data_IF_954163494288
#
_entry.id   IF_954163494288
#
_cell.length_a   1.000
_cell.length_b   1.000
_cell.length_c   1.000
_cell.angle_alpha   90.00
_cell.angle_beta   90.00
_cell.angle_gamma   90.00
#
_symmetry.space_group_name_H-M   'P 1'
#
loop_
_entity.id
_entity.type
_entity.pdbx_description
1 polymer ?
#
# COMPACT_ATOMS: atom_id res chain seq x y z
N UNK A 1 13.27 -62.41 -9.49
CA UNK A 1 13.80 -60.57 -8.58
C UNK A 1 13.48 -59.61 -10.06
N UNK A 2 12.79 -58.78 -9.58
CA UNK A 2 12.43 -57.73 -10.17
C UNK A 2 13.73 -56.28 -9.56
N UNK A 3 14.56 -55.88 -10.22
CA UNK A 3 15.37 -54.64 -10.06
C UNK A 3 14.65 -53.69 -9.12
N UNK A 4 14.86 -53.35 -7.76
CA UNK A 4 14.32 -52.28 -6.86
C UNK A 4 14.80 -50.88 -7.60
N UNK A 5 13.85 -49.67 -7.67
CA UNK A 5 14.75 -48.75 -8.83
C UNK A 5 15.32 -47.91 -7.44
N UNK A 6 16.18 -47.28 -7.98
CA UNK A 6 17.02 -45.98 -7.33
C UNK A 6 16.36 -45.01 -6.60
N UNK A 7 16.48 -45.20 -5.40
CA UNK A 7 16.03 -43.76 -4.90
C UNK A 7 17.11 -42.71 -4.14
N UNK A 8 17.60 -42.12 -5.23
CA UNK A 8 18.50 -41.15 -5.09
C UNK A 8 18.21 -39.63 -5.14
N UNK A 9 17.35 -39.04 -6.17
CA UNK A 9 17.19 -37.76 -6.16
C UNK A 9 15.80 -37.31 -5.27
N UNK A 10 14.62 -38.02 -4.81
CA UNK A 10 13.53 -37.64 -4.13
C UNK A 10 14.24 -37.61 -2.57
N UNK A 11 15.15 -38.59 -2.21
CA UNK A 11 15.25 -38.64 -0.82
C UNK A 11 16.83 -37.24 -0.77
N UNK A 12 17.21 -36.54 -1.56
CA UNK A 12 18.70 -35.74 -1.71
C UNK A 12 17.33 -34.54 -1.44
N UNK A 13 16.69 -34.16 -2.44
CA UNK A 13 15.71 -32.91 -2.46
C UNK A 13 14.87 -33.09 -0.48
N UNK A 14 14.95 -33.90 -0.38
CA UNK A 14 13.81 -34.36 1.26
C UNK A 14 14.97 -33.53 2.28
N UNK A 15 16.38 -33.85 2.19
CA UNK A 15 17.33 -33.78 3.28
C UNK A 15 17.61 -32.56 2.69
N UNK A 16 17.66 -32.10 1.55
CA UNK A 16 17.61 -30.54 1.66
C UNK A 16 17.12 -29.86 2.24
N UNK A 17 15.95 -29.68 1.72
CA UNK A 17 14.36 -29.32 2.51
C UNK A 17 14.39 -29.27 4.02
N UNK A 18 14.86 -30.56 4.65
CA UNK A 18 14.95 -30.40 6.18
C UNK A 18 16.04 -30.03 7.03
N UNK A 19 17.44 -29.70 5.98
CA UNK A 19 18.51 -28.99 6.12
C UNK A 19 18.29 -27.41 6.07
N UNK A 20 17.61 -26.88 5.50
CA UNK A 20 17.51 -25.62 4.97
C UNK A 20 16.48 -25.04 5.76
N UNK A 21 15.37 -25.70 6.54
CA UNK A 21 14.37 -25.59 7.28
C UNK A 21 14.82 -25.33 8.82
N UNK A 22 16.02 -26.56 8.69
CA UNK A 22 16.62 -26.58 10.46
C UNK A 22 17.50 -24.96 10.45
N UNK A 23 18.37 -24.91 9.36
CA UNK A 23 19.09 -23.61 9.75
C UNK A 23 18.00 -22.38 9.47
N UNK A 24 17.00 -22.09 8.66
CA UNK A 24 15.91 -20.96 9.20
C UNK A 24 15.47 -21.26 10.84
N UNK A 25 14.87 -22.27 10.96
CA UNK A 25 14.52 -22.35 12.64
C UNK A 25 15.71 -21.65 13.56
N UNK A 26 17.07 -22.14 12.70
CA UNK A 26 18.11 -21.36 13.99
C UNK A 26 18.18 -20.27 14.26
N UNK A 27 18.67 -19.74 12.96
CA UNK A 27 18.66 -18.49 12.33
C UNK A 27 17.71 -17.68 12.99
N UNK A 28 16.36 -17.98 12.88
CA UNK A 28 15.22 -17.23 13.61
C UNK A 28 14.86 -17.52 14.69
N UNK A 29 15.45 -18.34 15.43
CA UNK A 29 15.49 -18.18 16.87
C UNK A 29 16.78 -17.39 17.45
N UNK A 30 18.03 -17.35 16.83
CA UNK A 30 19.26 -16.37 17.28
C UNK A 30 18.40 -15.05 16.49
N UNK A 31 18.12 -14.56 15.66
CA UNK A 31 18.05 -13.36 15.03
C UNK A 31 17.03 -12.66 15.60
N UNK A 32 15.92 -13.41 15.60
CA UNK A 32 14.37 -12.90 15.79
C UNK A 32 14.69 -11.95 17.27
N UNK A 33 14.92 -12.64 18.03
CA UNK A 33 15.50 -12.37 19.41
C UNK A 33 16.41 -10.62 19.60
N UNK A 34 17.57 -10.63 18.68
CA UNK A 34 18.13 -9.56 18.64
C UNK A 34 17.36 -8.23 17.79
N UNK A 35 17.14 -8.70 16.53
CA UNK A 35 16.33 -7.74 16.22
C UNK A 35 15.29 -6.97 16.85
N UNK A 36 14.24 -8.09 17.38
CA UNK A 36 13.61 -7.65 18.18
C UNK A 36 14.07 -6.53 19.48
N UNK A 37 14.85 -7.21 20.09
CA UNK A 37 15.79 -6.35 21.55
C UNK A 37 16.57 -5.12 20.85
N UNK A 38 16.97 -4.88 19.99
CA UNK A 38 17.22 -3.88 18.88
C UNK A 38 16.41 -2.66 18.78
N UNK A 39 15.40 -3.53 18.13
CA UNK A 39 14.11 -2.85 18.15
C UNK A 39 13.22 -2.17 19.68
N UNK A 40 13.71 -3.35 20.22
CA UNK A 40 12.78 -2.36 21.51
C UNK A 40 13.57 -1.45 22.46
N UNK A 41 15.04 -1.55 22.30
CA UNK A 41 15.37 -0.68 22.76
C UNK A 41 15.94 0.77 22.38
N UNK A 42 14.99 0.85 21.10
CA UNK A 42 15.31 1.92 20.16
C UNK A 42 14.01 2.28 20.10
N UNK A 43 13.11 1.34 20.31
CA UNK A 43 11.26 1.99 20.24
C UNK A 43 11.12 2.57 21.76
N UNK A 44 12.25 2.13 22.99
CA UNK A 44 11.40 2.78 24.17
C UNK A 44 12.44 3.99 24.65
N UNK A 45 13.54 4.39 23.70
CA UNK A 45 13.50 5.91 24.64
C UNK A 45 12.43 6.58 23.92
N UNK A 46 12.48 7.43 25.46
CA UNK A 46 11.30 8.68 24.77
C UNK A 46 12.08 9.42 23.97
N UNK A 47 11.99 9.26 23.08
CA UNK A 47 12.57 10.22 21.68
C UNK A 47 10.96 11.49 22.41
N UNK A 48 11.47 12.88 23.04
CA UNK A 48 10.88 13.86 22.72
C UNK A 48 10.08 13.92 20.86
N UNK A 49 9.13 14.11 21.03
CA UNK A 49 8.35 14.07 20.19
C UNK A 49 8.85 16.09 19.23
N UNK A 50 9.79 15.76 19.63
CA UNK A 50 10.32 17.36 19.17
C UNK A 50 10.29 17.21 17.65
N UNK A 51 9.62 17.88 16.46
CA UNK A 51 9.80 18.00 15.43
C UNK A 51 10.51 18.88 14.38
N UNK A 52 11.71 18.11 14.08
CA UNK A 52 13.05 19.27 13.47
C UNK A 52 12.22 20.03 12.13
N UNK A 53 12.96 20.59 11.65
CA UNK A 53 12.45 20.91 10.27
C UNK A 53 11.96 20.73 9.35
N UNK A 54 12.94 19.34 8.58
CA UNK A 54 12.32 18.78 8.17
C UNK A 54 11.22 17.63 8.03
N UNK A 55 10.82 17.38 9.34
CA UNK A 55 9.80 16.65 9.44
C UNK A 55 8.60 17.63 9.63
N UNK A 56 8.99 18.56 10.06
CA UNK A 56 7.94 19.87 9.89
C UNK A 56 7.63 20.19 8.60
N UNK A 57 8.03 20.57 7.75
CA UNK A 57 8.20 20.45 6.36
C UNK A 57 6.97 19.39 5.44
N UNK A 58 7.41 18.56 6.12
CA UNK A 58 6.88 16.95 5.33
C UNK A 58 5.46 16.90 5.83
N UNK A 59 5.10 17.04 6.87
CA UNK A 59 3.87 17.54 8.06
C UNK A 59 3.02 18.60 7.21
N UNK A 60 3.64 19.53 7.48
CA UNK A 60 2.77 20.60 6.20
C UNK A 60 3.07 20.20 5.06
N UNK A 61 3.39 19.61 4.13
CA UNK A 61 3.02 19.18 2.69
C UNK A 61 1.84 17.76 2.89
N UNK A 62 2.07 16.82 3.86
CA UNK A 62 0.91 16.01 4.26
C UNK A 62 -0.24 16.92 4.09
N UNK A 63 -0.54 18.14 5.35
CA UNK A 63 -1.77 18.54 5.52
C UNK A 63 -2.24 19.46 4.01
N UNK A 64 -0.98 19.52 3.27
CA UNK A 64 -1.26 20.90 2.21
C UNK A 64 -1.97 19.65 1.11
N UNK A 65 -1.40 18.31 0.91
CA UNK A 65 -1.65 17.37 0.10
C UNK A 65 -3.29 17.05 0.39
N UNK A 66 -3.60 16.59 1.45
CA UNK A 66 -5.04 16.78 2.13
C UNK A 66 -5.91 17.85 1.24
N UNK A 67 -5.56 18.90 1.55
CA UNK A 67 -6.87 20.09 1.27
C UNK A 67 -6.64 20.22 0.30
N UNK A 68 -5.28 19.52 -0.78
CA UNK A 68 -5.33 20.17 -1.84
C UNK A 68 -6.37 19.08 -2.68
N UNK A 69 -6.07 18.04 -2.20
CA UNK A 69 -6.87 16.70 -2.82
C UNK A 69 -8.47 16.89 -2.70
N UNK A 70 -8.66 17.08 -1.34
CA UNK A 70 -9.96 17.66 -0.89
C UNK A 70 -10.48 18.64 -2.14
N UNK A 71 -9.78 19.97 -2.04
CA UNK A 71 -10.66 20.60 -3.50
C UNK A 71 -10.99 19.73 -4.67
N UNK A 72 -9.58 19.39 -5.27
CA UNK A 72 -9.60 18.91 -6.38
C UNK A 72 -10.95 17.82 -6.59
N UNK A 73 -10.94 17.38 -5.81
CA UNK A 73 -11.82 15.83 -5.74
C UNK A 73 -13.58 16.33 -5.67
N UNK A 74 -13.45 17.86 -4.69
CA UNK A 74 -15.03 18.30 -4.89
C UNK A 74 -15.48 19.19 -6.07
N UNK A 75 -14.42 20.04 -6.76
CA UNK A 75 -14.49 20.75 -7.55
C UNK A 75 -14.85 20.47 -9.12
N UNK A 76 -16.03 20.64 -9.81
CA UNK A 76 -15.94 20.05 -11.28
C UNK A 76 -15.36 20.64 -11.92
N UNK A 77 -14.41 19.65 -13.00
CA UNK A 77 -13.64 20.69 -13.63
C UNK A 77 -12.09 20.24 -13.21
N UNK A 78 -11.57 20.31 -12.12
CA UNK A 78 -10.77 20.02 -11.42
C UNK A 78 -10.08 18.66 -11.52
N UNK A 79 -11.68 18.04 -11.16
CA UNK A 79 -11.54 16.16 -10.63
C UNK A 79 -10.56 15.57 -11.82
N UNK A 80 -10.75 15.92 -13.21
CA UNK A 80 -10.05 15.74 -14.05
C UNK A 80 -8.38 15.25 -13.66
N UNK A 81 -8.24 16.31 -13.10
CA UNK A 81 -6.21 16.32 -13.00
C UNK A 81 -6.62 15.05 -11.60
N UNK A 82 -6.95 14.42 -10.85
CA UNK A 82 -7.22 13.04 -10.26
C UNK A 82 -7.51 11.93 -10.87
N UNK A 83 -7.91 12.46 -11.77
CA UNK A 83 -8.23 11.04 -12.46
C UNK A 83 -7.00 9.98 -12.78
N UNK A 84 -5.88 10.14 -13.35
CA UNK A 84 -4.72 9.07 -13.44
C UNK A 84 -4.50 8.55 -12.12
N UNK A 85 -4.11 9.62 -11.12
CA UNK A 85 -3.62 9.62 -9.83
C UNK A 85 -5.44 8.26 -9.36
N UNK A 86 -6.39 9.00 -9.04
CA UNK A 86 -7.59 7.86 -9.00
C UNK A 86 -7.97 6.20 -9.29
N UNK A 87 -8.03 5.99 -10.78
CA UNK A 87 -7.18 4.80 -11.01
C UNK A 87 -6.40 4.14 -9.94
N UNK A 88 -4.94 4.51 -10.15
CA UNK A 88 -4.18 3.82 -9.20
C UNK A 88 -4.52 3.68 -7.82
N UNK A 89 -5.24 4.75 -7.36
CA UNK A 89 -5.53 4.35 -5.58
C UNK A 89 -6.92 3.14 -5.88
N UNK A 90 -7.57 3.19 -6.79
CA UNK A 90 -8.75 2.38 -7.28
C UNK A 90 -8.22 0.91 -6.98
N UNK A 91 -6.66 0.94 -8.09
CA UNK A 91 -6.46 -0.49 -8.02
C UNK A 91 -5.62 -1.06 -7.02
N UNK A 92 -5.22 -0.20 -5.63
CA UNK A 92 -4.80 -0.60 -4.36
C UNK A 92 -6.56 -1.12 -3.80
N UNK A 93 -6.97 -0.56 -4.05
CA UNK A 93 -8.45 -1.11 -2.98
C UNK A 93 -8.81 -2.34 -3.69
N UNK A 94 -8.51 -2.31 -5.40
CA UNK A 94 -8.83 -3.90 -5.84
C UNK A 94 -8.20 -5.07 -5.49
N UNK A 95 -6.90 -4.55 -5.41
CA UNK A 95 -5.19 -5.38 -4.63
C UNK A 95 -5.79 -5.97 -3.41
N UNK A 96 -6.22 -4.97 -2.36
CA UNK A 96 -6.70 -5.37 -0.93
C UNK A 96 -7.65 -6.60 -1.26
N UNK A 97 -8.80 -6.23 -2.17
CA UNK A 97 -9.74 -7.41 -2.03
C UNK A 97 -8.87 -9.00 -2.57
N UNK A 98 -7.84 -8.56 -3.67
CA UNK A 98 -7.43 -10.04 -4.13
C UNK A 98 -6.52 -10.25 -3.38
N UNK A 99 -5.51 -10.08 -2.70
CA UNK A 99 -4.88 -10.49 -1.77
C UNK A 99 -5.80 -11.31 -0.62
N UNK A 100 -6.37 -11.00 -0.18
CA UNK A 100 -7.67 -11.15 1.35
C UNK A 100 -8.31 -12.28 0.49
N UNK A 101 -8.98 -12.12 -0.61
CA UNK A 101 -9.17 -13.13 -1.55
C UNK A 101 -8.53 -14.67 -1.03
N UNK A 102 -7.48 -14.15 -2.00
CA UNK A 102 -6.01 -15.38 -1.82
C UNK A 102 -6.10 -16.35 -0.46
N UNK A 103 -5.77 -14.99 0.74
CA UNK A 103 -5.68 -15.59 2.21
C UNK A 103 -6.55 -16.24 2.98
N UNK A 104 -8.02 -16.19 2.23
CA UNK A 104 -8.71 -16.84 2.81
C UNK A 104 -9.25 -17.89 1.86
N UNK A 105 -8.59 -18.91 1.13
CA UNK A 105 -9.21 -19.61 0.22
C UNK A 105 -9.76 -19.21 -1.02
N UNK A 106 -10.01 -17.86 -1.24
CA UNK A 106 -10.73 -17.37 -2.28
C UNK A 106 -9.69 -17.77 -3.88
N UNK A 107 -10.09 -17.49 -5.33
CA UNK A 107 -9.56 -17.24 -6.37
C UNK A 107 -9.73 -16.13 -7.29
N UNK A 108 -9.18 -15.11 -7.66
CA UNK A 108 -9.54 -14.07 -8.39
C UNK A 108 -9.61 -14.33 -9.47
N UNK A 109 -10.28 -14.20 -10.26
CA UNK A 109 -10.67 -14.87 -11.56
C UNK A 109 -10.23 -13.28 -12.09
N UNK A 110 -10.43 -11.77 -12.10
CA UNK A 110 -10.08 -11.11 -12.57
C UNK A 110 -10.38 -9.48 -11.65
N UNK A 111 -9.19 -8.88 -12.41
CA UNK A 111 -9.70 -7.38 -11.91
C UNK A 111 -10.28 -6.10 -13.21
N UNK A 112 -10.85 -5.00 -13.08
CA UNK A 112 -10.91 -4.38 -13.71
C UNK A 112 -11.45 -3.05 -13.32
N UNK A 113 -10.47 -1.81 -13.91
CA UNK A 113 -10.57 -0.79 -13.55
C UNK A 113 -11.30 0.40 -14.71
N UNK A 114 -12.47 0.83 -13.98
CA UNK A 114 -13.33 1.63 -15.08
C UNK A 114 -13.19 3.19 -15.10
N UNK A 115 -12.98 3.37 -15.67
CA UNK A 115 -13.32 5.23 -15.62
C UNK A 115 -14.47 5.73 -15.07
N UNK A 116 -15.19 5.07 -15.50
CA UNK A 116 -17.40 5.57 -15.22
C UNK A 116 -17.29 5.05 -13.87
N UNK A 117 -17.31 3.53 -13.72
CA UNK A 117 -17.97 2.84 -13.01
C UNK A 117 -16.86 2.06 -11.44
N UNK A 118 -15.67 3.12 -11.89
CA UNK A 118 -14.53 2.38 -10.61
C UNK A 118 -14.09 1.30 -10.63
N UNK A 119 -13.71 0.14 -9.85
CA UNK A 119 -12.92 -0.80 -9.56
C UNK A 119 -13.84 -2.12 -9.67
N UNK A 120 -13.33 -3.26 -9.97
CA UNK A 120 -14.02 -4.66 -9.61
C UNK A 120 -13.15 -5.63 -9.76
N UNK A 121 -13.00 -6.47 -8.50
CA UNK A 121 -12.44 -7.61 -8.30
C UNK A 121 -13.68 -8.87 -8.53
N UNK A 122 -13.47 -9.26 -9.43
CA UNK A 122 -14.01 -10.58 -9.59
C UNK A 122 -13.69 -12.27 -9.09
N UNK A 123 -14.16 -12.53 -8.05
CA UNK A 123 -13.81 -13.77 -7.14
C UNK A 123 -14.24 -14.63 -6.69
N UNK A 124 -13.67 -16.00 -6.78
CA UNK A 124 -14.46 -17.36 -6.57
C UNK A 124 -14.33 -17.86 -4.99
N UNK A 125 -15.09 -17.78 -4.19
CA UNK A 125 -14.46 -18.33 -3.07
C UNK A 125 -14.20 -17.37 -1.72
N UNK A 126 -13.47 -17.35 -0.99
CA UNK A 126 -12.72 -16.78 0.07
C UNK A 126 -14.33 -15.94 0.94
N UNK A 127 -13.64 -15.81 2.31
CA UNK A 127 -14.30 -15.23 3.27
C UNK A 127 -14.97 -14.12 3.37
N UNK A 128 -15.90 -13.61 2.41
CA UNK A 128 -16.71 -11.91 2.42
C UNK A 128 -16.69 -11.12 3.46
N UNK A 129 -17.01 -11.74 4.66
CA UNK A 129 -16.93 -10.98 5.96
C UNK A 129 -15.55 -10.22 6.26
N UNK A 130 -14.33 -10.53 5.09
CA UNK A 130 -12.87 -10.23 5.36
C UNK A 130 -12.82 -9.26 4.03
N UNK A 131 -12.86 -10.33 3.10
CA UNK A 131 -12.68 -9.61 1.85
C UNK A 131 -13.06 -8.11 1.69
N UNK A 132 -14.55 -8.08 1.54
CA UNK A 132 -15.27 -7.07 1.54
C UNK A 132 -14.38 -5.75 1.90
N UNK A 133 -14.36 -5.61 3.56
CA UNK A 133 -13.61 -4.39 4.06
C UNK A 133 -12.11 -4.48 3.69
N UNK A 134 -11.65 -5.66 3.17
CA UNK A 134 -10.05 -5.33 2.93
C UNK A 134 -9.67 -3.95 1.45
N UNK A 135 -10.63 -3.89 0.30
CA UNK A 135 -10.46 -2.90 -0.43
C UNK A 135 -10.07 -1.67 0.41
N UNK A 136 -10.78 -1.19 1.12
CA UNK A 136 -10.93 -0.10 1.61
C UNK A 136 -10.03 0.26 3.00
N UNK A 137 -9.81 -0.90 3.73
CA UNK A 137 -8.83 -1.16 4.55
C UNK A 137 -7.50 -1.36 4.13
N UNK A 138 -7.53 -2.58 2.80
CA UNK A 138 -5.68 -2.54 2.17
C UNK A 138 -5.27 -1.13 1.44
N UNK A 139 -6.24 -0.47 0.80
CA UNK A 139 -5.85 0.91 0.17
C UNK A 139 -5.14 1.86 1.42
N UNK A 140 -5.73 1.84 2.28
CA UNK A 140 -5.42 2.69 3.60
C UNK A 140 -4.23 2.63 4.12
N UNK A 141 -3.98 0.77 4.77
CA UNK A 141 -3.38 0.40 5.09
C UNK A 141 -1.55 0.50 4.36
N UNK A 142 -2.12 0.44 3.05
CA UNK A 142 -0.81 0.32 2.08
C UNK A 142 -0.51 1.93 1.57
N UNK A 143 -1.66 2.65 1.97
CA UNK A 143 -1.41 4.46 1.93
C UNK A 143 -0.48 5.07 3.19
N UNK A 144 -1.11 4.05 4.30
CA UNK A 144 -0.20 4.67 5.44
C UNK A 144 1.42 4.12 5.35
N UNK A 145 1.29 3.27 4.78
CA UNK A 145 3.04 2.50 4.53
C UNK A 145 3.60 3.31 3.75
N UNK A 146 3.07 4.34 2.78
CA UNK A 146 3.58 5.03 1.96
C UNK A 146 3.76 6.24 2.25
N UNK A 147 3.00 6.88 3.09
CA UNK A 147 3.11 8.04 3.78
C UNK A 147 4.50 7.57 5.00
N UNK A 148 4.60 6.65 5.59
CA UNK A 148 5.59 6.38 6.52
C UNK A 148 7.01 6.44 5.70
N UNK A 149 7.21 5.74 4.57
CA UNK A 149 8.41 5.91 3.46
C UNK A 149 8.68 6.95 3.12
N UNK A 150 7.44 8.04 2.90
CA UNK A 150 7.65 9.52 2.53
C UNK A 150 8.35 10.44 3.49
N UNK A 151 8.61 10.09 4.62
CA UNK A 151 9.36 10.77 6.00
C UNK A 151 11.35 10.28 5.37
N UNK A 152 11.23 9.73 4.31
CA UNK A 152 12.95 9.33 4.35
C UNK A 152 12.80 8.53 2.92
N UNK A 153 14.09 9.33 1.50
CA UNK A 153 14.42 9.13 0.67
C UNK A 153 14.59 7.61 0.36
N UNK A 154 15.16 7.20 1.49
CA UNK A 154 16.14 5.94 1.08
C UNK A 154 14.89 4.55 0.97
N UNK A 155 14.06 5.30 2.37
CA UNK A 155 12.40 4.65 2.42
C UNK A 155 11.69 4.18 1.35
N UNK A 156 11.43 5.50 0.86
CA UNK A 156 10.81 5.83 -0.51
C UNK A 156 11.48 5.29 -1.81
N UNK A 157 12.82 5.24 -1.77
CA UNK A 157 13.17 4.16 -2.82
C UNK A 157 12.85 2.45 -3.07
N UNK A 158 12.78 1.95 -1.86
CA UNK A 158 12.77 1.13 -1.56
C UNK A 158 10.85 0.62 -1.63
N UNK A 159 10.37 1.40 -1.11
CA UNK A 159 8.49 1.31 -1.27
C UNK A 159 8.15 1.78 -2.64
N UNK A 160 8.94 2.43 -3.71
CA UNK A 160 9.07 2.55 -5.01
C UNK A 160 8.98 1.30 -5.80
N UNK A 161 10.16 0.49 -5.44
CA UNK A 161 10.24 -1.02 -5.71
C UNK A 161 9.20 -1.73 -5.38
N UNK A 162 8.65 -1.92 -3.91
CA UNK A 162 7.59 -2.45 -3.74
C UNK A 162 6.29 -2.49 -4.90
N UNK A 163 6.08 -1.04 -4.90
CA UNK A 163 4.78 -0.43 -5.86
C UNK A 163 5.10 -1.04 -7.13
N UNK A 164 6.26 -0.78 -7.71
CA UNK A 164 6.79 -1.40 -8.96
C UNK A 164 6.08 -3.19 -9.16
N UNK A 165 6.23 -3.87 -8.03
CA UNK A 165 6.13 -4.92 -8.27
C UNK A 165 4.46 -5.42 -8.14
N UNK A 166 4.07 -4.58 -7.17
CA UNK A 166 2.41 -4.69 -6.95
C UNK A 166 1.82 -4.39 -8.23
N UNK A 167 2.16 -3.01 -8.99
CA UNK A 167 1.15 -2.81 -10.33
C UNK A 167 1.48 -4.05 -11.32
N UNK A 168 2.63 -4.76 -11.10
CA UNK A 168 3.12 -5.74 -11.97
C UNK A 168 2.29 -7.09 -11.46
N UNK A 169 1.82 -6.54 -10.45
CA UNK A 169 0.72 -8.27 -10.06
C UNK A 169 -0.78 -7.72 -10.22
N UNK A 170 -0.63 -6.10 -10.48
CA UNK A 170 -2.33 -5.76 -11.08
C UNK A 170 -2.39 -5.86 -12.24
N UNK A 171 -1.62 -5.82 -13.33
CA UNK A 171 -1.57 -6.20 -14.57
C UNK A 171 -1.67 -7.79 -15.08
N UNK A 172 -0.67 -8.84 -13.91
CA UNK A 172 -1.32 -10.07 -14.11
C UNK A 172 -3.05 -9.93 -13.55
N UNK A 173 -3.29 -9.69 -12.93
CA UNK A 173 -4.58 -9.94 -12.56
C UNK A 173 -5.93 -9.36 -13.11
N UNK A 174 -5.11 -8.28 -13.60
CA UNK A 174 -6.05 -6.98 -14.77
C UNK A 174 -6.42 -7.72 -15.82
N UNK A 175 -7.40 -7.57 -16.28
CA UNK A 175 -7.72 -7.09 -17.85
C UNK A 175 -6.83 -6.39 -18.21
N UNK A 176 -6.48 -6.93 -19.74
CA UNK A 176 -5.50 -6.33 -20.44
C UNK A 176 -6.22 -5.16 -21.43
N UNK A 177 -7.16 -4.52 -20.39
CA UNK A 177 -7.52 -3.06 -20.72
C UNK A 177 -6.73 -2.01 -21.01
N UNK A 178 -6.89 -1.38 -22.31
CA UNK A 178 -5.74 -0.48 -22.42
C UNK A 178 -5.76 0.73 -21.64
N UNK A 179 -6.85 0.91 -20.45
CA UNK A 179 -6.38 2.19 -19.51
C UNK A 179 -5.85 1.47 -18.40
N UNK A 180 -6.30 0.56 -18.00
CA UNK A 180 -5.34 -0.45 -17.14
C UNK A 180 -4.15 0.01 -17.25
N UNK A 181 -3.54 -0.83 -18.57
CA UNK A 181 -2.53 -0.39 -18.88
C UNK A 181 -1.76 0.86 -18.66
N UNK A 182 -2.70 1.62 -19.34
CA UNK A 182 -1.82 3.11 -19.63
C UNK A 182 -1.81 3.58 -18.25
N UNK A 183 -3.09 3.53 -17.15
CA UNK A 183 -2.56 3.54 -15.89
C UNK A 183 -1.53 3.23 -15.25
N UNK A 184 -0.99 1.76 -15.00
CA UNK A 184 0.37 1.20 -14.60
C UNK A 184 1.27 2.03 -15.26
N UNK A 185 1.26 1.92 -16.58
CA UNK A 185 2.50 2.83 -17.17
C UNK A 185 2.87 4.35 -17.14
N UNK A 186 1.85 5.04 -16.75
CA UNK A 186 1.90 6.20 -15.81
C UNK A 186 2.36 6.30 -14.90
N UNK A 187 2.04 5.37 -13.73
CA UNK A 187 2.13 5.29 -12.75
C UNK A 187 3.68 5.05 -12.39
N UNK A 188 4.13 3.69 -13.29
CA UNK A 188 5.68 3.64 -13.25
C UNK A 188 6.49 4.60 -13.83
N UNK A 189 6.17 5.19 -14.87
CA UNK A 189 6.90 6.35 -15.27
C UNK A 189 7.19 7.50 -14.58
N UNK A 190 6.33 7.38 -13.42
CA UNK A 190 6.25 8.56 -12.99
C UNK A 190 7.21 8.75 -11.50
N UNK A 191 7.20 7.08 -11.40
CA UNK A 191 8.01 6.69 -10.11
C UNK A 191 9.63 6.37 -10.50
N UNK A 192 9.49 6.16 -12.01
CA UNK A 192 11.33 5.79 -12.73
C UNK A 192 11.55 7.51 -12.90
N UNK A 193 10.95 8.05 -12.99
CA UNK A 193 11.39 10.07 -13.60
C UNK A 193 11.89 10.45 -12.36
N UNK A 194 10.49 10.27 -11.28
CA UNK A 194 10.76 11.05 -9.86
C UNK A 194 12.33 10.69 -9.54
N UNK A 195 12.63 9.18 -9.84
CA UNK A 195 13.75 8.48 -8.86
C UNK A 195 15.31 9.19 -9.26
N UNK A 196 15.03 9.84 -10.72
CA UNK A 196 16.45 10.69 -10.68
C UNK A 196 16.33 12.01 -10.80
N UNK A 197 15.27 12.51 -10.21
CA UNK A 197 15.20 13.74 -10.05
C UNK A 197 16.23 13.99 -8.50
N UNK A 198 16.76 15.16 -8.48
CA UNK A 198 17.36 15.35 -7.22
C UNK A 198 17.99 14.09 -6.07
N UNK A 199 18.73 13.12 -6.49
CA UNK A 199 18.57 12.25 -6.12
C UNK A 199 17.78 11.27 -5.01
N UNK A 200 16.55 11.08 -6.39
CA UNK A 200 15.39 10.64 -5.51
C UNK A 200 14.09 11.52 -4.43
N UNK A 201 15.10 13.05 -4.40
CA UNK A 201 14.02 13.72 -3.46
C UNK A 201 12.52 13.73 -4.03
N UNK A 202 12.33 14.62 -5.02
CA UNK A 202 11.17 14.36 -5.50
C UNK A 202 10.36 12.55 -6.10
N UNK A 203 10.84 11.89 -6.05
CA UNK A 203 10.45 10.43 -5.46
C UNK A 203 9.65 10.42 -4.62
N UNK A 204 10.80 10.79 -3.34
CA UNK A 204 10.10 10.77 -1.78
C UNK A 204 8.99 12.18 -1.40
N UNK A 205 8.36 12.89 -2.55
CA UNK A 205 7.00 13.71 -1.99
C UNK A 205 6.42 13.05 -2.79
N UNK A 206 6.54 12.24 -4.50
CA UNK A 206 5.51 11.46 -5.48
C UNK A 206 5.29 10.04 -3.90
N UNK A 207 5.79 9.31 -3.77
CA UNK A 207 5.24 8.76 -2.55
C UNK A 207 4.68 8.78 -1.59
N UNK A 208 4.81 10.38 -1.30
CA UNK A 208 3.99 10.44 -0.02
C UNK A 208 2.63 11.10 -0.60
N UNK A 209 2.53 11.62 -1.76
CA UNK A 209 1.59 12.23 -2.25
C UNK A 209 0.58 10.71 -2.72
N UNK A 210 0.95 10.08 -3.17
CA UNK A 210 0.52 8.39 -3.27
C UNK A 210 -0.14 8.19 -1.95
N UNK A 211 0.73 7.84 -0.96
CA UNK A 211 0.24 7.63 0.37
C UNK A 211 -1.06 8.39 0.91
N UNK A 212 -0.79 9.51 1.31
CA UNK A 212 -1.88 10.42 1.35
C UNK A 212 -3.14 10.14 0.66
N UNK A 213 -2.94 10.28 -0.75
CA UNK A 213 -4.30 10.21 -1.71
C UNK A 213 -4.89 8.45 -1.36
N UNK A 214 -3.95 7.53 -1.38
CA UNK A 214 -4.38 5.81 -0.54
C UNK A 214 -5.17 6.11 0.46
N UNK A 215 -4.50 6.62 1.97
CA UNK A 215 -5.08 6.58 2.96
C UNK A 215 -6.63 7.10 3.21
N UNK A 216 -6.88 8.28 2.71
CA UNK A 216 -8.02 8.99 2.57
C UNK A 216 -8.96 8.75 0.94
N UNK A 217 -8.93 7.37 0.81
CA UNK A 217 -9.61 6.97 -0.88
C UNK A 217 -10.68 6.58 0.20
N UNK A 218 -11.00 5.43 1.50
CA UNK A 218 -12.07 5.50 1.90
C UNK A 218 -13.07 6.45 2.11
N UNK A 219 -12.37 7.50 2.75
CA UNK A 219 -13.59 8.31 3.41
C UNK A 219 -14.11 9.38 2.56
N UNK A 220 -13.31 9.05 1.06
CA UNK A 220 -13.55 10.21 -0.33
C UNK A 220 -14.85 9.12 -0.91
N UNK A 221 -14.39 7.97 -1.09
CA UNK A 221 -15.54 6.96 -1.86
C UNK A 221 -16.95 6.92 -0.97
N UNK A 222 -16.87 7.18 0.45
CA UNK A 222 -17.44 7.18 1.15
C UNK A 222 -18.26 8.42 1.59
N UNK A 223 -17.83 9.40 1.32
CA UNK A 223 -18.50 10.72 0.83
C UNK A 223 -19.06 11.06 -0.07
N UNK A 224 -18.59 10.58 -1.11
CA UNK A 224 -19.55 10.25 -2.27
C UNK A 224 -20.41 9.68 -2.60
N UNK A 225 -20.43 8.33 -1.91
CA UNK A 225 -21.76 7.54 -1.45
C UNK A 225 -22.78 8.29 -0.85
N UNK A 226 -22.33 8.88 0.06
CA UNK A 226 -23.24 9.66 1.18
C UNK A 226 -23.48 11.12 0.56
N UNK A 227 -22.96 11.33 -0.18
CA UNK A 227 -23.64 13.07 -0.69
C UNK A 227 -24.06 13.32 -1.55
N UNK A 228 -23.22 12.57 -3.05
CA UNK A 228 -23.84 12.41 -4.34
C UNK A 228 -24.76 11.00 -4.83
N UNK A 229 -25.22 10.00 -3.47
CA UNK A 229 -26.37 9.29 -3.92
C UNK A 229 -25.70 7.94 -5.00
N UNK A 230 -24.63 7.86 -5.07
CA UNK A 230 -23.83 6.84 -6.29
C UNK A 230 -24.80 6.09 -7.00
N UNK A 231 -24.83 5.92 -8.29
CA UNK A 231 -26.09 4.75 -8.50
C UNK A 231 -25.06 3.37 -8.39
N UNK A 232 -23.94 3.25 -8.22
CA UNK A 232 -23.47 1.84 -8.10
C UNK A 232 -23.46 1.42 -6.42
N UNK A 233 -23.46 0.28 -6.08
CA UNK A 233 -22.93 -0.80 -5.47
C UNK A 233 -21.68 -0.43 -4.61
N UNK A 234 -21.63 0.08 -3.47
CA UNK A 234 -20.41 0.08 -2.66
C UNK A 234 -20.07 -1.37 -1.81
N UNK A 235 -18.89 -1.30 -1.46
CA UNK A 235 -18.32 -2.68 -0.17
C UNK A 235 -19.32 -2.25 0.73
N UNK A 236 -19.00 -0.99 1.80
CA UNK A 236 -20.31 -0.77 2.61
C UNK A 236 -21.85 -1.40 2.11
N UNK A 237 -22.37 -0.86 1.34
CA UNK A 237 -23.47 -1.40 0.23
C UNK A 237 -23.53 -2.95 0.21
N UNK A 238 -22.61 -3.05 0.16
CA UNK A 238 -23.08 -5.16 -0.31
C UNK A 238 -22.74 -5.84 0.89
N UNK A 239 -21.72 -5.13 1.65
CA UNK A 239 -21.50 -5.70 3.25
C UNK A 239 -22.45 -5.39 4.02
N UNK A 240 -23.48 -4.41 3.86
CA UNK A 240 -24.71 -4.46 4.71
C UNK A 240 -25.94 -5.26 4.41
N UNK A 241 -25.96 -5.34 3.25
CA UNK A 241 -26.74 -6.19 2.85
C UNK A 241 -27.06 -7.53 3.07
N UNK A 242 -25.15 -7.94 3.33
CA UNK A 242 -24.84 -9.89 3.77
C UNK A 242 -25.18 -9.68 5.12
N UNK A 243 -24.78 -8.74 5.80
CA UNK A 243 -24.17 -8.73 7.64
C UNK A 243 -25.25 -8.29 8.60
N UNK A 244 -26.02 -7.39 7.38
CA UNK A 244 -26.98 -6.29 8.34
C UNK A 244 -26.22 -4.88 8.55
N UNK A 245 -27.35 -3.98 9.31
CA UNK A 245 -26.49 -2.82 9.56
C UNK A 245 -27.01 -1.46 8.20
N UNK A 246 -26.58 -0.28 8.66
CA UNK A 246 -26.27 0.69 7.67
C UNK A 246 -25.31 0.83 6.78
N UNK A 247 -25.14 0.86 5.51
CA UNK A 247 -24.22 0.83 4.64
C UNK A 247 -22.84 2.58 5.56
N UNK A 248 -24.18 2.76 5.66
CA UNK A 248 -23.12 4.43 6.42
C UNK A 248 -22.56 4.28 7.64
N UNK A 249 -23.18 3.61 7.96
CA UNK A 249 -22.10 3.03 9.44
C UNK A 249 -20.93 2.10 9.28
N UNK A 250 -21.10 1.17 8.37
CA UNK A 250 -19.95 0.47 8.17
C UNK A 250 -18.81 1.07 7.80
N UNK A 251 -19.36 2.13 6.41
CA UNK A 251 -18.57 3.41 5.78
C UNK A 251 -17.81 3.76 6.82
N UNK A 252 -18.43 4.78 8.08
CA UNK A 252 -18.09 5.62 8.79
C UNK A 252 -16.77 4.78 9.43
N UNK A 253 -17.03 3.66 10.05
CA UNK A 253 -16.16 2.63 10.93
C UNK A 253 -14.80 2.91 10.39
N UNK A 254 -15.13 2.01 8.97
CA UNK A 254 -13.92 1.98 7.89
C UNK A 254 -12.99 3.20 7.30
N UNK A 255 -13.77 4.17 7.67
CA UNK A 255 -13.39 5.64 6.94
C UNK A 255 -12.62 5.96 8.63
N UNK A 256 -12.77 5.40 9.34
CA UNK A 256 -12.11 5.94 11.01
C UNK A 256 -10.93 5.24 10.97
N UNK A 257 -10.96 4.04 10.83
CA UNK A 257 -9.68 3.30 10.59
C UNK A 257 -8.73 3.23 9.73
N UNK A 258 -9.52 3.69 8.77
CA UNK A 258 -8.59 4.72 7.79
C UNK A 258 -7.35 5.39 7.79
N UNK A 259 -8.33 6.80 8.66
CA UNK A 259 -7.67 7.72 9.14
C UNK A 259 -6.83 7.43 10.36
N UNK A 260 -6.88 6.54 11.11
CA UNK A 260 -6.33 6.16 12.54
C UNK A 260 -4.90 5.46 11.95
N UNK A 261 -5.05 4.54 10.53
CA UNK A 261 -3.54 3.89 9.88
C UNK A 261 -2.69 5.30 9.35
N UNK A 262 -3.93 6.37 8.93
CA UNK A 262 -2.60 7.43 8.09
C UNK A 262 -2.32 7.92 9.61
N UNK A 263 -2.88 7.99 10.55
CA UNK A 263 -2.20 8.94 12.19
C UNK A 263 -1.02 8.09 12.66
N UNK A 264 -1.51 6.81 12.50
CA UNK A 264 -0.23 5.84 13.19
C UNK A 264 1.32 6.30 12.56
N UNK A 265 1.05 6.08 11.15
CA UNK A 265 2.05 5.83 9.91
C UNK A 265 2.88 7.39 10.37
N UNK A 266 2.00 8.39 10.41
CA UNK A 266 2.45 9.80 10.62
C UNK A 266 3.61 10.13 11.56
N UNK A 267 2.85 9.28 12.96
CA UNK A 267 3.50 9.37 14.13
C UNK A 267 5.23 8.14 14.18
N UNK A 268 4.52 6.88 13.21
CA UNK A 268 5.79 5.89 13.39
C UNK A 268 7.01 6.77 12.28
N UNK A 269 6.43 7.11 11.63
CA UNK A 269 7.49 8.28 10.48
C UNK A 269 8.50 9.54 11.37
N UNK A 270 7.16 9.83 12.33
CA UNK A 270 8.12 11.19 13.05
C UNK A 270 9.49 10.12 14.20
N UNK A 271 8.44 9.14 14.22
CA UNK A 271 9.70 8.28 15.09
C UNK A 271 11.41 7.66 14.85
N UNK A 272 10.66 7.19 13.51
CA UNK A 272 11.64 6.35 12.60
C UNK A 272 12.72 7.25 12.24
N UNK A 273 12.35 8.37 10.92
CA UNK A 273 13.09 9.37 10.66
C UNK A 273 13.32 10.64 11.40
N UNK A 274 14.26 10.77 11.79
CA UNK A 274 14.97 12.19 12.82
C UNK A 274 15.42 12.88 11.25
N UNK A 275 16.25 12.63 10.59
CA UNK A 275 17.35 13.19 9.55
C UNK A 275 16.87 13.98 8.72
N UNK A 276 17.71 15.39 8.93
CA UNK A 276 17.43 16.78 7.97
C UNK A 276 17.08 16.52 6.69
N UNK A 277 17.14 17.11 5.84
CA UNK A 277 17.19 16.61 4.65
C UNK A 277 18.82 16.76 3.63
N UNK A 278 20.02 17.29 4.29
CA UNK A 278 20.87 17.25 3.92
C UNK A 278 21.65 15.98 4.35
N UNK A 279 21.19 15.45 5.51
CA UNK A 279 21.66 13.81 5.92
C UNK A 279 20.77 12.77 5.18
N UNK A 280 19.44 13.23 4.71
CA UNK A 280 18.59 11.71 3.80
C UNK A 280 19.15 12.31 2.24
N UNK A 281 19.93 13.15 1.90
CA UNK A 281 20.34 12.92 0.43
C UNK A 281 21.96 12.63 0.48
N UNK A 282 22.69 12.82 1.47
CA UNK A 282 24.28 11.89 1.66
C UNK A 282 23.81 10.81 1.91
N UNK A 283 22.89 10.46 2.65
CA UNK A 283 22.46 8.97 2.91
C UNK A 283 22.10 8.34 1.32
N UNK A 284 21.11 9.16 0.82
CA UNK A 284 20.51 8.50 -0.61
C UNK A 284 21.95 8.45 -1.64
N UNK A 285 23.05 9.44 -1.61
CA UNK A 285 24.19 8.99 -2.81
C UNK A 285 25.10 7.68 -2.31
N UNK A 286 24.33 7.50 -1.23
CA UNK A 286 25.48 5.88 -0.68
C UNK A 286 24.57 4.86 -1.20
N UNK A 287 23.26 4.42 -1.24
CA UNK A 287 22.30 3.99 -1.38
C UNK A 287 21.17 3.77 -2.35
N UNK A 288 21.78 3.05 -3.25
CA UNK A 288 20.93 3.03 -4.80
C UNK A 288 21.46 4.34 -5.49
N UNK A 289 22.27 4.53 -5.47
CA UNK A 289 22.87 6.03 -6.58
C UNK A 289 22.32 6.51 -7.52
N UNK A 290 21.96 7.34 -8.08
CA UNK A 290 21.19 8.04 -9.23
C UNK A 290 22.27 8.70 -9.74
N UNK A 291 23.05 8.04 -11.22
CA UNK A 291 24.26 9.05 -11.36
C UNK A 291 23.48 10.32 -13.01
#
# INVERSE_FOLDING_TARGET
MAPVPPTTARQSLARAGAIANQVWKRAAVVVLPEVARATTKHALARRDLTVNHTQAVTLGVIGAYAVIIAILWNVPFLRQVLWPFKMLVIAFHEFGHAITACCTGGKVLSITLDPNEGGATLMKGGKQAITLPAGYLGSSLIGGLLIFCGFNINASKVASMVLGVCFLLTLWWGKRDWLTVLTVLLAVGLLVAAWFISHAQALRFVVLFIGVMSSLYSVWDICDDLIMRKVNSSDASVFAQRYGGSSRCWGLIWSFISVAFMAVAIVAGLAAFPQSFSEQESDSKNFLPTR
#
